data_IF_559751304071
#
_entry.id   IF_559751304071
#
_cell.length_a   1.000
_cell.length_b   1.000
_cell.length_c   1.000
_cell.angle_alpha   90.00
_cell.angle_beta   90.00
_cell.angle_gamma   90.00
#
_symmetry.space_group_name_H-M   'P 1'
#
loop_
_entity.id
_entity.type
_entity.pdbx_description
1 polymer ?
#
# COMPACT_ATOMS: atom_id res chain seq x y z
N UNK A 1 -10.33 10.68 8.77
CA UNK A 1 -9.39 10.76 8.51
C UNK A 1 -8.85 12.08 7.76
N UNK A 2 -9.75 12.69 7.01
CA UNK A 2 -9.76 14.31 6.61
C UNK A 2 -9.77 15.25 7.74
N UNK A 3 -10.51 15.38 8.13
CA UNK A 3 -10.07 16.27 9.89
C UNK A 3 -8.87 15.51 10.64
N UNK A 4 -8.15 14.65 10.28
CA UNK A 4 -7.13 14.32 11.27
C UNK A 4 -5.56 15.04 10.07
N UNK A 5 -5.97 14.85 8.92
CA UNK A 5 -5.17 15.04 7.76
C UNK A 5 -5.28 16.80 7.65
N UNK A 6 -6.35 17.12 8.05
CA UNK A 6 -6.43 18.64 8.15
C UNK A 6 -5.89 19.94 8.86
N UNK A 7 -5.82 18.92 10.12
CA UNK A 7 -4.86 19.56 11.41
C UNK A 7 -3.74 19.28 11.17
N UNK A 8 -3.27 18.35 10.27
CA UNK A 8 -1.75 18.02 10.03
C UNK A 8 -1.06 18.97 8.80
N UNK A 9 -2.14 19.31 8.30
CA UNK A 9 -1.62 20.30 7.22
C UNK A 9 -1.54 21.48 7.67
N UNK A 10 -1.94 21.90 8.35
CA UNK A 10 -1.89 22.92 8.78
C UNK A 10 -0.21 23.24 9.61
N UNK A 11 -0.47 22.03 10.26
CA UNK A 11 1.16 21.90 11.19
C UNK A 11 2.21 21.77 10.05
N UNK A 12 2.14 21.24 8.62
CA UNK A 12 3.07 20.50 7.58
C UNK A 12 3.09 21.83 6.98
N UNK A 13 2.38 23.10 6.54
CA UNK A 13 2.71 24.15 5.97
C UNK A 13 4.35 24.78 6.44
N UNK A 14 4.99 24.57 7.10
CA UNK A 14 5.51 24.90 8.21
C UNK A 14 6.92 24.23 7.95
N UNK A 15 6.95 22.78 7.61
CA UNK A 15 7.87 21.73 7.29
C UNK A 15 8.13 21.45 5.65
N UNK A 16 9.61 21.29 5.64
CA UNK A 16 10.22 21.19 3.89
C UNK A 16 9.40 20.12 3.41
N UNK A 17 9.77 19.98 1.90
CA UNK A 17 9.09 19.34 1.06
C UNK A 17 9.36 17.67 1.89
N UNK A 18 10.68 17.10 1.77
CA UNK A 18 11.25 15.74 2.71
C UNK A 18 10.28 15.50 3.84
N UNK A 19 10.11 16.43 4.66
CA UNK A 19 9.18 16.11 6.26
C UNK A 19 7.71 15.57 5.64
N UNK A 20 7.24 16.66 4.65
CA UNK A 20 5.77 15.99 4.21
C UNK A 20 5.91 14.49 3.44
N UNK A 21 7.04 14.46 3.02
CA UNK A 21 6.87 12.81 2.32
C UNK A 21 7.33 11.82 3.11
N UNK A 22 7.85 12.17 4.40
CA UNK A 22 8.17 11.17 5.70
C UNK A 22 7.02 11.09 6.19
N UNK A 23 6.21 11.96 6.38
CA UNK A 23 4.70 12.16 7.09
C UNK A 23 3.34 11.25 6.68
N UNK A 24 3.58 11.69 5.18
CA UNK A 24 2.58 11.79 4.78
C UNK A 24 2.05 10.49 3.84
N UNK A 25 3.24 9.63 3.26
CA UNK A 25 3.37 8.55 2.56
C UNK A 25 3.71 7.59 4.41
N UNK A 26 3.12 7.48 5.02
CA UNK A 26 3.28 6.62 5.95
C UNK A 26 2.88 5.17 5.55
N UNK A 27 3.80 4.38 5.82
CA UNK A 27 3.35 2.77 6.01
C UNK A 27 3.00 2.38 7.30
N UNK A 28 1.89 1.67 7.28
CA UNK A 28 1.88 1.06 8.83
C UNK A 28 3.46 0.12 8.90
N UNK A 29 3.74 -0.12 10.05
CA UNK A 29 5.48 -0.37 10.25
C UNK A 29 5.77 -1.29 9.89
N UNK A 30 6.72 -1.23 9.21
CA UNK A 30 7.89 -1.92 8.29
C UNK A 30 8.90 -2.14 9.33
N UNK A 31 9.53 -3.15 9.07
CA UNK A 31 10.64 -3.81 9.47
C UNK A 31 11.65 -2.65 9.80
N UNK A 32 11.18 -1.03 9.74
CA UNK A 32 12.57 -0.07 9.76
C UNK A 32 11.86 1.04 10.15
N UNK A 33 11.17 0.47 11.16
CA UNK A 33 9.93 2.21 11.87
C UNK A 33 11.49 2.36 12.52
N UNK A 34 11.65 3.52 12.53
CA UNK A 34 12.35 4.71 13.97
C UNK A 34 11.27 4.74 14.70
N UNK A 35 12.13 4.15 16.09
CA UNK A 35 10.86 4.63 17.31
C UNK A 35 9.75 5.82 17.65
N UNK A 36 9.99 6.58 16.80
CA UNK A 36 10.03 8.00 17.04
C UNK A 36 8.64 8.59 15.37
N UNK A 37 8.50 7.42 14.42
CA UNK A 37 7.30 7.55 13.32
C UNK A 37 6.03 7.56 14.04
N UNK A 38 4.90 8.36 14.14
CA UNK A 38 3.61 8.49 14.23
C UNK A 38 3.14 7.07 13.23
N UNK A 39 2.81 6.79 13.95
CA UNK A 39 2.16 5.09 13.36
C UNK A 39 0.46 5.62 12.53
N UNK A 40 0.45 5.54 11.28
CA UNK A 40 -0.75 5.65 10.86
C UNK A 40 -1.90 4.59 11.17
N UNK A 41 -1.61 3.77 12.61
CA UNK A 41 -2.92 3.12 12.97
C UNK A 41 -3.47 4.19 13.88
N UNK A 42 -4.68 4.42 12.86
CA UNK A 42 -5.52 5.08 13.50
C UNK A 42 -6.78 4.55 13.64
N UNK A 43 -8.20 4.85 14.16
CA UNK A 43 -9.07 4.80 14.45
C UNK A 43 -10.26 4.84 12.92
N UNK A 44 -9.36 5.37 12.28
CA UNK A 44 -10.04 5.71 10.45
C UNK A 44 -9.59 4.56 10.05
N UNK A 45 -8.58 4.41 9.91
CA UNK A 45 -7.61 3.04 9.23
C UNK A 45 -8.32 1.74 9.55
N UNK A 46 -8.55 1.35 11.34
CA UNK A 46 -9.43 0.65 11.03
C UNK A 46 -10.61 0.29 11.16
N UNK A 47 -11.57 1.04 10.76
CA UNK A 47 -12.42 1.17 10.81
C UNK A 47 -12.67 1.14 9.42
N UNK A 48 -11.60 1.38 8.02
CA UNK A 48 -11.68 1.27 7.26
C UNK A 48 -11.46 -0.29 6.21
N UNK A 49 -10.37 -0.68 7.18
CA UNK A 49 -10.01 -2.39 6.84
C UNK A 49 -11.35 -3.12 7.40
N UNK A 50 -12.21 -2.68 8.60
CA UNK A 50 -13.44 -3.72 8.52
C UNK A 50 -14.64 -2.91 8.28
N UNK A 51 -14.51 -2.50 6.74
CA UNK A 51 -15.92 -1.69 5.96
C UNK A 51 -16.55 -2.55 6.01
N UNK A 52 -17.92 -2.70 5.58
CA UNK A 52 -18.83 -4.12 5.40
C UNK A 52 -18.72 -4.05 4.45
N UNK A 53 -18.82 -3.19 3.33
CA UNK A 53 -19.04 -3.08 2.25
C UNK A 53 -17.73 -3.68 1.53
N UNK A 54 -16.43 -2.85 1.85
CA UNK A 54 -15.19 -3.39 1.15
C UNK A 54 -14.97 -4.82 1.96
N UNK A 55 -15.37 -5.38 2.64
CA UNK A 55 -15.39 -6.49 2.88
C UNK A 55 -16.70 -7.71 2.17
N UNK A 56 -17.56 -7.26 1.73
CA UNK A 56 -18.24 -7.74 0.96
C UNK A 56 -18.22 -8.25 -0.20
N UNK A 57 -17.37 -7.25 -0.98
CA UNK A 57 -16.71 -7.33 -2.33
C UNK A 57 -15.46 -8.38 -2.26
N UNK A 58 -14.67 -7.74 -1.21
CA UNK A 58 -13.29 -9.03 -1.01
C UNK A 58 -13.44 -10.57 -0.72
N UNK A 59 -14.93 -10.72 -0.24
CA UNK A 59 -15.32 -12.21 0.27
C UNK A 59 -15.69 -12.73 -0.72
N UNK A 60 -16.44 -12.31 -2.23
CA UNK A 60 -16.75 -12.75 -3.05
C UNK A 60 -15.24 -13.19 -3.80
N UNK A 61 -14.15 -12.35 -3.72
CA UNK A 61 -12.99 -12.90 -4.42
C UNK A 61 -11.75 -13.90 -3.69
N UNK A 62 -12.46 -13.78 -2.22
CA UNK A 62 -10.92 -14.06 -1.64
C UNK A 62 -12.07 -15.54 -0.81
N UNK A 63 -13.14 -15.70 -0.94
CA UNK A 63 -13.95 -16.62 0.12
C UNK A 63 -13.70 -15.87 1.28
N UNK A 64 -14.88 -16.92 2.29
CA UNK A 64 -15.54 -15.97 3.44
C UNK A 64 -14.39 -16.16 4.97
N UNK A 65 -13.18 -16.40 4.78
CA UNK A 65 -12.20 -16.60 5.48
C UNK A 65 -11.07 -15.62 5.60
N UNK A 66 -11.17 -14.43 6.06
CA UNK A 66 -10.58 -13.69 5.64
C UNK A 66 -9.64 -13.05 6.61
N UNK A 67 -8.46 -12.50 5.87
CA UNK A 67 -6.93 -11.24 7.11
C UNK A 67 -6.54 -10.14 6.42
N UNK A 68 -6.62 -9.48 7.65
CA UNK A 68 -6.44 -8.41 6.80
C UNK A 68 -4.57 -8.81 7.19
N UNK A 69 -4.34 -8.18 5.47
CA UNK A 69 -2.79 -8.57 5.43
C UNK A 69 -1.66 -6.96 6.35
N UNK A 70 -0.80 -7.46 6.73
CA UNK A 70 0.28 -6.14 7.35
C UNK A 70 0.50 -4.58 6.16
N UNK A 71 0.50 -5.14 5.08
CA UNK A 71 0.98 -4.23 4.25
C UNK A 71 -0.25 -3.33 4.21
N UNK A 72 -0.05 -2.24 4.72
CA UNK A 72 -1.36 -1.30 4.24
C UNK A 72 -0.53 0.01 4.12
N UNK A 73 -1.03 0.83 3.55
CA UNK A 73 -0.33 2.40 2.64
C UNK A 73 -1.47 3.54 2.72
N UNK A 74 -1.25 4.69 3.17
CA UNK A 74 -1.85 5.86 3.06
C UNK A 74 -0.52 6.62 1.83
N UNK A 75 -1.15 6.97 0.85
CA UNK A 75 -0.46 7.69 0.24
C UNK A 75 -1.04 9.02 -0.14
N UNK A 76 0.11 10.50 -0.65
CA UNK A 76 -0.33 11.08 -0.96
C UNK A 76 0.65 12.22 -1.93
N UNK A 77 0.07 12.16 -2.70
CA UNK A 77 1.13 12.53 -3.84
C UNK A 77 0.88 13.79 -4.28
N UNK A 78 2.05 14.86 -4.09
CA UNK A 78 1.99 15.87 -4.34
C UNK A 78 2.16 16.66 -5.69
N UNK A 79 1.69 17.58 -5.85
CA UNK A 79 2.25 18.33 -7.40
C UNK A 79 3.49 18.09 -7.69
N UNK A 80 3.74 17.67 -9.07
CA UNK A 80 5.06 17.37 -9.61
C UNK A 80 6.08 18.73 -9.66
N UNK A 81 5.30 20.43 -9.58
CA UNK A 81 6.52 21.19 -9.84
C UNK A 81 6.67 21.48 -8.45
N UNK A 82 5.87 20.72 -7.22
CA UNK A 82 6.11 21.39 -6.08
C UNK A 82 7.34 20.30 -5.23
N UNK A 83 7.91 19.83 -6.10
CA UNK A 83 8.70 18.40 -5.70
C UNK A 83 10.24 18.68 -6.00
N UNK A 84 11.18 18.78 -4.89
CA UNK A 84 12.51 19.62 -5.67
C UNK A 84 12.53 18.02 -6.31
N UNK A 85 13.93 18.77 -7.64
CA UNK A 85 14.38 17.99 -8.85
C UNK A 85 14.73 16.54 -8.50
N UNK A 86 15.42 16.76 -7.39
CA UNK A 86 15.99 14.54 -7.00
C UNK A 86 14.75 13.93 -6.03
N UNK A 87 13.66 14.72 -6.18
CA UNK A 87 12.59 13.74 -5.17
C UNK A 87 11.80 13.41 -6.26
N UNK A 88 11.81 13.91 -7.49
CA UNK A 88 11.00 13.30 -8.95
C UNK A 88 11.23 11.65 -8.52
N UNK A 89 12.52 11.47 -8.35
CA UNK A 89 13.39 9.97 -8.41
C UNK A 89 12.53 9.14 -6.81
N UNK A 90 12.05 10.22 -5.79
CA UNK A 90 12.34 9.15 -4.44
C UNK A 90 11.25 8.14 -4.72
N UNK A 91 10.27 8.30 -5.79
CA UNK A 91 9.14 7.24 -5.81
C UNK A 91 7.77 7.11 -4.93
N UNK A 92 7.92 8.19 -4.21
CA UNK A 92 7.25 8.46 -2.74
C UNK A 92 6.14 9.75 -2.98
N UNK A 93 6.61 10.25 -3.79
CA UNK A 93 5.63 11.42 -3.97
C UNK A 93 5.75 12.35 -5.26
N UNK A 94 6.21 11.37 -5.95
CA UNK A 94 6.52 11.93 -7.45
C UNK A 94 5.28 10.65 -8.40
N UNK A 95 6.21 9.57 -8.89
CA UNK A 95 5.98 8.09 -9.30
C UNK A 95 6.03 7.14 -8.72
N UNK A 96 5.28 6.33 -8.50
CA UNK A 96 5.06 4.98 -8.17
C UNK A 96 5.58 3.99 -9.18
N UNK A 97 7.12 3.09 -9.61
CA UNK A 97 7.99 2.71 -10.77
C UNK A 97 6.59 1.10 -10.92
N UNK A 98 6.83 0.61 -11.79
CA UNK A 98 5.96 -0.51 -12.17
C UNK A 98 6.13 -1.45 -11.34
N UNK A 99 5.22 -2.12 -10.88
CA UNK A 99 5.61 -3.00 -9.79
C UNK A 99 4.32 -4.39 -9.53
N UNK A 100 4.11 -5.37 -9.11
CA UNK A 100 3.20 -5.77 -8.75
C UNK A 100 2.89 -6.15 -7.30
N UNK A 101 2.00 -6.05 -6.82
CA UNK A 101 1.81 -6.59 -5.01
C UNK A 101 2.78 -7.45 -4.34
N UNK A 102 2.63 -9.13 -5.47
CA UNK A 102 3.08 -10.07 -4.58
C UNK A 102 4.59 -9.80 -4.65
N UNK A 103 5.42 -9.09 -5.55
CA UNK A 103 6.59 -8.76 -5.39
C UNK A 103 6.94 -8.38 -3.67
N UNK A 104 6.11 -6.88 -3.29
CA UNK A 104 7.20 -7.11 -2.12
C UNK A 104 6.66 -7.74 -0.85
N UNK A 105 5.93 -9.16 -0.74
CA UNK A 105 5.76 -9.98 0.01
C UNK A 105 7.48 -10.65 0.30
N UNK A 106 7.72 -11.94 1.13
CA UNK A 106 8.67 -12.60 1.41
C UNK A 106 8.56 -13.86 -0.15
N UNK A 107 9.57 -14.32 -0.13
CA UNK A 107 9.59 -15.87 -1.36
C UNK A 107 8.62 -16.47 -0.80
N UNK A 108 7.90 -17.04 0.19
CA UNK A 108 7.02 -17.89 0.73
C UNK A 108 5.47 -17.20 0.55
N UNK A 109 5.98 -16.33 0.65
CA UNK A 109 4.74 -14.93 0.53
C UNK A 109 3.89 -14.96 -1.37
N UNK A 110 4.95 -14.48 -1.57
CA UNK A 110 5.36 -14.62 -3.34
C UNK A 110 4.35 -15.74 -3.56
N UNK A 111 4.82 -16.83 -3.41
CA UNK A 111 4.83 -18.29 -4.03
C UNK A 111 2.87 -18.82 -3.02
N UNK A 112 2.37 -18.22 -2.08
CA UNK A 112 1.66 -18.83 -1.06
C UNK A 112 0.75 -18.37 -0.82
N UNK A 113 0.54 -17.03 -1.30
CA UNK A 113 -0.45 -16.00 -0.72
C UNK A 113 -1.12 -15.43 -1.77
N UNK A 114 -2.55 -15.06 -1.57
CA UNK A 114 -3.35 -14.80 -3.03
C UNK A 114 -3.84 -13.37 -2.02
N UNK A 115 -2.99 -12.73 -2.25
CA UNK A 115 -3.11 -11.10 -2.13
C UNK A 115 -4.06 -10.17 -3.26
N UNK A 116 -5.20 -9.59 -2.07
CA UNK A 116 -6.11 -8.90 -3.01
C UNK A 116 -5.68 -7.51 -2.50
N UNK A 117 -4.91 -6.40 -3.31
CA UNK A 117 -5.19 -5.10 -2.93
C UNK A 117 -6.51 -4.57 -3.70
N UNK A 118 -7.25 -3.81 -2.14
CA UNK A 118 -8.31 -2.67 -2.74
C UNK A 118 -7.92 -1.28 -2.24
N UNK A 119 -7.56 -0.35 -3.69
CA UNK A 119 -6.82 0.79 -3.71
C UNK A 119 -8.32 1.91 -3.41
N UNK A 120 -8.23 2.43 -2.87
CA UNK A 120 -9.24 3.73 -2.31
C UNK A 120 -8.94 5.34 -2.00
N UNK A 121 -9.77 5.97 -3.39
CA UNK A 121 -9.22 7.19 -3.00
C UNK A 121 -10.31 7.91 -2.12
N UNK A 122 -9.27 9.13 -2.00
CA UNK A 122 -9.68 10.04 -0.91
C UNK A 122 -10.03 11.45 -1.57
N UNK A 123 -9.38 11.78 -2.68
CA UNK A 123 -9.89 12.67 -3.61
C UNK A 123 -10.73 12.32 -4.95
N UNK A 124 -10.84 12.85 -5.81
CA UNK A 124 -11.19 12.62 -7.10
C UNK A 124 -9.77 12.38 -7.68
N UNK A 125 -9.71 10.83 -8.55
CA UNK A 125 -8.20 10.46 -9.13
C UNK A 125 -8.25 10.51 -10.72
N UNK A 126 -7.34 11.36 -11.32
CA UNK A 126 -7.50 11.49 -13.05
C UNK A 126 -6.14 11.40 -13.25
N UNK A 127 -5.91 11.44 -14.65
CA UNK A 127 -4.75 11.57 -15.36
C UNK A 127 -3.80 12.49 -15.02
N UNK A 128 -4.29 13.42 -14.51
CA UNK A 128 -3.89 14.82 -14.66
C UNK A 128 -3.33 15.03 -13.08
N UNK A 129 -3.48 14.17 -11.82
CA UNK A 129 -3.24 14.47 -10.79
C UNK A 129 -3.08 12.83 -10.19
N UNK A 130 -2.19 12.25 -11.40
CA UNK A 130 -1.69 11.39 -10.80
C UNK A 130 -2.12 9.84 -10.60
N UNK A 131 -3.33 9.58 -11.53
CA UNK A 131 -3.79 8.17 -11.30
C UNK A 131 -3.14 6.86 -11.12
N UNK A 132 -3.35 5.95 -11.25
CA UNK A 132 -2.50 4.57 -11.81
C UNK A 132 -2.56 4.13 -12.89
N UNK A 133 -1.83 3.58 -13.79
CA UNK A 133 -1.81 2.43 -15.07
C UNK A 133 -1.74 1.05 -14.43
N UNK A 134 -2.27 0.30 -15.67
CA UNK A 134 -1.93 -1.20 -15.29
C UNK A 134 -1.90 -1.52 -17.27
N UNK A 135 -1.55 -2.56 -17.27
CA UNK A 135 -1.86 -3.52 -18.29
C UNK A 135 -2.92 -4.45 -18.33
N UNK A 136 -4.16 -4.36 -19.39
CA UNK A 136 -4.97 -5.59 -19.20
C UNK A 136 -4.21 -7.09 -19.60
N UNK A 137 -4.71 -8.10 -18.48
CA UNK A 137 -4.31 -9.02 -18.96
C UNK A 137 -2.70 -9.57 -18.05
N UNK A 138 -2.02 -8.48 -18.07
CA UNK A 138 -0.38 -8.48 -17.40
C UNK A 138 -0.52 -9.71 -16.42
N UNK A 139 -1.55 -9.74 -15.43
CA UNK A 139 -1.54 -10.32 -14.64
C UNK A 139 -1.53 -12.41 -14.99
N UNK A 140 -2.04 -12.60 -16.27
CA UNK A 140 -1.88 -14.02 -16.78
C UNK A 140 -0.19 -14.19 -16.72
N UNK A 141 0.63 -13.69 -16.80
CA UNK A 141 2.04 -14.12 -16.89
C UNK A 141 2.66 -14.12 -15.36
N UNK A 142 1.82 -14.46 -14.40
CA UNK A 142 2.53 -14.49 -13.01
C UNK A 142 3.43 -13.35 -12.25
N UNK A 143 4.28 -13.45 -11.32
CA UNK A 143 5.06 -12.69 -11.08
C UNK A 143 6.29 -12.91 -11.75
N UNK A 144 5.95 -11.68 -12.55
CA UNK A 144 7.50 -10.97 -13.06
C UNK A 144 8.86 -10.65 -12.60
N UNK A 145 9.74 -11.05 -13.19
CA UNK A 145 10.93 -10.08 -12.61
C UNK A 145 11.03 -8.84 -11.83
N UNK A 146 11.61 -8.66 -10.56
CA UNK A 146 11.54 -7.65 -9.73
C UNK A 146 12.94 -7.68 -9.17
N UNK A 147 13.69 -5.68 -9.26
CA UNK A 147 14.88 -5.46 -8.48
C UNK A 147 14.10 -4.64 -7.48
N UNK A 148 15.53 -4.44 -7.05
CA UNK A 148 15.40 -3.40 -6.04
C UNK A 148 15.73 -1.96 -6.50
N UNK A 149 14.96 -1.31 -7.09
CA UNK A 149 15.28 -0.24 -7.46
C UNK A 149 15.38 1.09 -7.00
N UNK A 150 15.38 2.25 -6.91
CA UNK A 150 16.31 3.82 -6.64
C UNK A 150 15.40 3.63 -4.81
N UNK A 151 16.37 3.70 -4.07
CA UNK A 151 15.87 3.61 -2.56
C UNK A 151 14.97 2.53 -2.03
N UNK A 152 15.70 1.19 -2.70
CA UNK A 152 14.79 -0.19 -2.15
C UNK A 152 13.42 0.06 -2.90
N UNK A 153 12.54 0.59 -3.48
CA UNK A 153 11.53 0.41 -4.18
C UNK A 153 11.35 -1.09 -4.55
N UNK A 154 10.31 -1.54 -5.17
CA UNK A 154 10.04 -2.86 -5.84
C UNK A 154 9.84 -2.44 -6.88
N UNK A 155 11.02 -2.87 -8.17
CA UNK A 155 10.35 -2.46 -9.63
C UNK A 155 10.26 -3.57 -10.16
N UNK A 156 9.75 -3.63 -11.55
CA UNK A 156 9.94 -5.11 -12.68
C UNK A 156 10.82 -4.58 -13.53
N UNK A 157 11.93 -5.41 -13.68
CA UNK A 157 12.82 -5.58 -14.64
C UNK A 157 12.85 -5.40 -16.11
N UNK A 158 13.33 -4.91 -16.40
CA UNK A 158 13.36 -4.03 -17.98
C UNK A 158 11.37 -3.51 -18.24
N UNK A 159 11.23 -2.87 -17.18
CA UNK A 159 9.42 -1.94 -17.31
C UNK A 159 9.46 -1.36 -18.38
N UNK A 160 10.61 -0.55 -18.85
CA UNK A 160 10.49 -0.25 -20.66
C UNK A 160 9.41 -1.34 -21.62
N UNK A 161 10.01 -2.65 -21.73
CA UNK A 161 9.27 -3.18 -21.80
C UNK A 161 7.17 -2.87 -22.26
N UNK A 162 6.75 -2.44 -20.88
CA UNK A 162 5.58 -2.47 -20.50
C UNK A 162 5.65 -0.96 -21.18
N UNK A 163 6.14 -0.03 -21.15
CA UNK A 163 5.80 1.53 -21.24
C UNK A 163 5.40 1.11 -22.97
N UNK A 164 5.58 0.06 -23.86
CA UNK A 164 4.90 -0.30 -24.87
C UNK A 164 3.95 -0.92 -24.95
N UNK A 165 3.27 -1.01 -24.59
CA UNK A 165 2.18 -2.05 -23.68
C UNK A 165 0.71 -0.65 -24.05
N UNK A 166 -0.35 -1.21 -24.36
CA UNK A 166 -1.43 -0.62 -24.14
C UNK A 166 -2.01 -0.51 -22.49
N UNK A 167 -1.54 0.75 -22.01
CA UNK A 167 -2.14 0.92 -20.31
C UNK A 167 -3.51 1.11 -20.55
N UNK A 168 -4.75 0.99 -19.87
CA UNK A 168 -5.73 1.45 -18.91
C UNK A 168 -4.80 2.41 -17.77
N UNK A 169 -5.87 3.85 -17.99
CA UNK A 169 -5.76 4.86 -16.58
C UNK A 169 -7.25 4.52 -15.67
N UNK A 170 -6.29 4.30 -14.59
CA UNK A 170 -7.70 4.04 -12.91
C UNK A 170 -8.15 4.98 -12.50
N UNK A 171 -8.36 5.82 -13.57
CA UNK A 171 -9.63 7.06 -13.09
C UNK A 171 -10.32 6.72 -12.00
N UNK A 172 -10.99 7.18 -10.50
CA UNK A 172 -11.87 6.94 -9.90
C UNK A 172 -11.94 8.25 -9.09
N UNK A 173 -13.38 7.90 -8.59
CA UNK A 173 -14.61 9.32 -7.76
C UNK A 173 -14.07 8.73 -6.16
N UNK A 174 -14.28 9.59 -5.47
CA UNK A 174 -14.29 9.31 -3.94
C UNK A 174 -15.35 8.39 -3.71
N UNK A 175 -15.13 7.45 -3.14
CA UNK A 175 -16.03 6.57 -2.60
C UNK A 175 -15.81 5.21 -3.86
N UNK A 176 -15.27 5.11 -4.90
CA UNK A 176 -14.97 4.23 -5.95
C UNK A 176 -13.69 3.43 -5.26
N UNK A 177 -13.31 2.20 -5.45
CA UNK A 177 -12.55 1.07 -5.09
C UNK A 177 -11.90 0.30 -6.54
N UNK A 178 -10.40 0.67 -6.60
CA UNK A 178 -10.18 -0.02 -7.37
C UNK A 178 -9.47 -1.31 -6.65
N UNK A 179 -9.64 -2.67 -7.50
CA UNK A 179 -9.04 -3.96 -7.09
C UNK A 179 -8.16 -4.42 -7.88
N UNK A 180 -7.06 -5.33 -7.68
CA UNK A 180 -5.68 -5.21 -7.82
C UNK A 180 -5.34 -6.51 -7.48
N UNK A 181 -5.35 -7.60 -8.48
CA UNK A 181 -4.74 -8.98 -8.00
C UNK A 181 -3.38 -8.50 -8.08
N UNK A 182 -2.57 -9.98 -7.06
CA UNK A 182 -1.35 -9.79 -6.86
C UNK A 182 -0.11 -9.89 -7.87
N UNK A 183 -0.60 -10.01 -9.14
CA UNK A 183 0.06 -10.39 -9.98
C UNK A 183 -0.17 -9.05 -11.19
N UNK A 184 -1.27 -8.14 -11.24
CA UNK A 184 -1.56 -6.86 -11.55
C UNK A 184 -0.26 -6.08 -11.94
N UNK A 185 0.40 -6.06 -12.99
CA UNK A 185 1.37 -4.75 -12.95
C UNK A 185 0.92 -3.23 -13.23
N UNK A 186 1.28 -2.25 -12.22
CA UNK A 186 0.73 -1.06 -12.27
C UNK A 186 2.16 -0.62 -11.74
N UNK A 187 1.55 1.08 -12.00
CA UNK A 187 2.78 1.92 -11.68
C UNK A 187 1.40 3.24 -11.41
N UNK A 188 2.24 4.08 -11.23
CA UNK A 188 1.55 5.53 -10.83
C UNK A 188 1.92 7.15 -11.48
N UNK A 189 1.41 7.09 -12.17
CA UNK A 189 2.17 8.76 -13.41
C UNK A 189 2.16 9.74 -12.58
N UNK A 190 2.99 10.97 -12.85
CA UNK A 190 3.20 11.86 -12.19
C UNK A 190 1.87 13.12 -11.65
N UNK A 191 1.61 13.67 -10.48
CA UNK A 191 0.78 14.54 -10.10
C UNK A 191 1.53 15.74 -10.90
N UNK A 192 0.58 16.20 -12.37
CA UNK A 192 0.55 17.38 -13.13
C UNK A 192 -0.62 18.84 -12.91
N UNK A 193 -1.39 18.20 -11.55
CA UNK A 193 -2.77 19.33 -11.20
C UNK A 193 -1.71 20.67 -10.21
N UNK A 194 -2.42 20.86 -9.67
CA UNK A 194 -1.96 21.89 -8.26
C UNK A 194 -2.64 21.50 -7.39
N UNK A 195 -3.23 20.21 -6.86
CA UNK A 195 -4.16 19.84 -6.01
C UNK A 195 -3.36 18.17 -5.50
N UNK A 196 -3.48 18.05 -4.04
CA UNK A 196 -3.05 16.48 -3.94
C UNK A 196 -4.03 15.44 -4.21
N UNK A 197 -2.97 14.47 -4.27
CA UNK A 197 -4.04 13.18 -4.51
C UNK A 197 -3.81 12.40 -3.05
N UNK A 198 -4.85 12.32 -2.56
CA UNK A 198 -4.79 11.11 -1.42
C UNK A 198 -5.31 9.61 -1.83
N UNK A 199 -4.55 8.79 -1.22
CA UNK A 199 -5.31 7.38 -1.20
C UNK A 199 -5.08 6.18 -0.22
N UNK A 200 -5.71 5.18 -0.23
CA UNK A 200 -5.21 3.98 0.59
C UNK A 200 -4.96 2.92 0.07
N UNK A 201 -3.98 2.25 0.17
CA UNK A 201 -4.05 0.94 -0.47
C UNK A 201 -4.06 -0.11 0.72
N UNK A 202 -5.41 -0.76 0.99
CA UNK A 202 -5.84 -1.80 1.81
C UNK A 202 -5.55 -3.48 1.23
N UNK A 203 -4.96 -4.25 1.89
CA UNK A 203 -4.87 -5.49 1.72
C UNK A 203 -5.11 -6.55 1.98
N UNK A 204 -5.79 -7.38 1.87
CA UNK A 204 -5.90 -8.72 2.02
C UNK A 204 -5.73 -10.24 1.53
N UNK A 205 -5.60 -11.31 2.00
CA UNK A 205 -5.72 -12.50 1.99
C UNK A 205 -6.23 -13.58 2.36
N UNK A 206 -6.22 -14.64 1.84
CA UNK A 206 -7.46 -16.09 2.71
C UNK A 206 -6.73 -16.63 4.12
N UNK A 207 -7.35 -16.80 4.85
CA UNK A 207 -6.92 -16.94 5.87
C UNK A 207 -5.89 -18.45 5.72
N UNK A 208 -5.80 -19.31 6.14
CA UNK A 208 -4.45 -20.28 6.42
C UNK A 208 -3.45 -19.88 5.61
N UNK A 209 -2.97 -18.97 4.82
CA UNK A 209 -1.96 -18.44 4.19
C UNK A 209 -1.22 -17.58 5.20
N UNK A 210 -0.26 -17.73 4.38
CA UNK A 210 0.86 -16.55 5.46
C UNK A 210 0.71 -15.10 4.98
N UNK A 211 1.18 -14.30 5.83
CA UNK A 211 1.02 -13.03 5.51
C UNK A 211 1.99 -12.39 4.50
N UNK A 212 3.13 -13.38 4.63
CA UNK A 212 4.43 -12.83 3.62
C UNK A 212 5.21 -12.02 4.19
N UNK A 213 4.77 -10.87 5.54
CA UNK A 213 5.35 -10.13 6.43
C UNK A 213 5.57 -10.31 7.36
N UNK A 214 5.52 -11.96 8.41
CA UNK A 214 5.91 -11.76 9.78
C UNK A 214 7.14 -11.48 10.00
N UNK A 215 7.22 -10.48 10.90
CA UNK A 215 6.43 -10.69 12.50
C UNK A 215 5.40 -9.54 12.37
N UNK A 216 5.04 -9.23 11.09
CA UNK A 216 3.88 -8.09 11.39
C UNK A 216 2.80 -8.69 11.20
N UNK A 217 1.93 -7.90 11.92
CA UNK A 217 0.75 -8.57 12.52
C UNK A 217 -0.54 -8.78 11.35
N UNK A 218 -1.17 -9.72 11.47
CA UNK A 218 -2.24 -10.38 10.10
C UNK A 218 -3.36 -10.71 11.57
N UNK A 219 -4.79 -10.01 10.87
CA UNK A 219 -5.57 -11.20 11.91
C UNK A 219 -7.03 -11.04 11.13
N UNK A 220 -8.13 -11.72 11.41
CA UNK A 220 -9.39 -11.85 10.63
C UNK A 220 -9.95 -10.59 11.03
N UNK A 221 -10.60 -10.06 9.87
CA UNK A 221 -11.33 -9.33 9.42
C UNK A 221 -12.91 -9.77 9.59
N UNK A 222 -12.81 -11.00 8.81
CA UNK A 222 -14.14 -11.85 8.41
C UNK A 222 -13.95 -13.44 8.38
N UNK A 223 -14.78 -14.20 9.53
CA UNK A 223 -14.56 -15.26 9.32
C UNK A 223 -16.31 -16.10 9.43
N UNK A 224 -16.40 -17.28 9.14
CA UNK A 224 -17.63 -17.79 9.54
C UNK A 224 -17.54 -18.34 10.96
N UNK A 225 -16.67 -18.69 11.00
CA UNK A 225 -16.38 -19.28 12.63
C UNK A 225 -16.03 -17.38 13.46
N UNK A 226 -16.79 -17.24 14.62
CA UNK A 226 -16.33 -15.93 15.18
C UNK A 226 -15.14 -16.28 16.13
N UNK A 227 -15.23 -17.32 16.65
CA UNK A 227 -13.94 -17.83 17.12
C UNK A 227 -12.26 -17.35 16.91
N UNK A 228 -12.37 -17.28 15.64
CA UNK A 228 -11.15 -16.96 14.31
C UNK A 228 -10.83 -15.41 14.95
N UNK A 229 -12.13 -14.60 15.11
CA UNK A 229 -11.92 -13.24 15.23
C UNK A 229 -11.70 -13.18 16.09
N UNK A 230 -10.07 -12.55 17.15
CA UNK A 230 -9.78 -12.56 18.05
C UNK A 230 -9.27 -10.89 18.62
N UNK A 231 -9.31 -10.22 17.38
CA UNK A 231 -8.88 -9.26 17.02
C UNK A 231 -10.05 -7.90 17.05
N UNK A 232 -10.78 -7.70 18.23
CA UNK A 232 -12.33 -6.75 18.19
C UNK A 232 -12.24 -5.57 18.24
N UNK A 233 -11.13 -5.23 18.46
CA UNK A 233 -11.48 -3.37 18.32
C UNK A 233 -9.92 -3.26 18.55
N UNK A 234 -10.15 -1.78 18.36
CA UNK A 234 -8.50 -1.17 17.93
C UNK A 234 -7.91 -1.15 18.58
N UNK A 235 -7.71 -0.78 20.00
CA UNK A 235 -6.74 -1.18 21.21
C UNK A 235 -6.17 -2.17 21.06
N UNK A 236 -6.50 -3.34 20.72
CA UNK A 236 -6.31 -4.66 20.68
C UNK A 236 -5.16 -4.65 19.04
N UNK A 237 -5.78 -4.21 18.31
CA UNK A 237 -4.77 -4.17 17.21
C UNK A 237 -3.88 -3.21 17.28
N UNK A 238 -4.05 -2.36 18.19
CA UNK A 238 -2.18 -1.61 18.42
C UNK A 238 -1.66 -2.45 18.94
N UNK A 239 -1.85 -2.77 19.95
CA UNK A 239 -1.18 -3.70 20.99
C UNK A 239 -0.36 -4.92 19.99
N UNK A 240 -1.33 -5.10 19.05
CA UNK A 240 -0.02 -6.20 18.23
C UNK A 240 0.84 -5.59 17.27
N UNK A 241 0.47 -4.34 16.91
CA UNK A 241 1.38 -3.34 16.13
C UNK A 241 2.70 -2.98 17.40
N UNK A 242 2.42 -2.79 18.57
CA UNK A 242 3.87 -2.71 19.54
C UNK A 242 4.19 -3.78 19.83
N UNK A 243 3.63 -4.52 19.91
CA UNK A 243 4.63 -5.94 19.91
C UNK A 243 4.89 -6.37 18.83
N UNK A 244 4.47 -6.27 17.54
CA UNK A 244 5.61 -6.50 16.32
C UNK A 244 6.96 -5.12 16.43
N UNK A 245 6.72 -3.96 16.89
CA UNK A 245 7.60 -3.62 17.12
C UNK A 245 9.00 -3.59 17.60
N UNK A 246 8.84 -4.77 19.09
CA UNK A 246 9.72 -5.01 19.69
C UNK A 246 10.49 -6.16 19.08
N UNK A 247 9.89 -6.71 18.00
CA UNK A 247 10.22 -7.62 17.39
C UNK A 247 10.69 -7.38 15.99
N UNK A 248 10.92 -5.84 15.27
CA UNK A 248 11.45 -5.75 14.58
C UNK A 248 12.93 -5.13 14.80
N UNK A 249 13.88 -5.82 14.41
CA UNK A 249 15.23 -5.80 14.06
C UNK A 249 15.20 -4.71 13.18
N UNK A 250 16.07 -3.40 13.65
CA UNK A 250 15.98 -2.66 12.82
C UNK A 250 16.97 -2.69 11.57
N UNK A 251 16.77 -2.78 10.37
CA UNK A 251 17.08 -2.92 9.24
C UNK A 251 18.97 -2.45 9.33
N UNK A 252 19.37 -2.74 9.15
CA UNK A 252 21.09 -2.55 8.79
C UNK A 252 21.25 -3.15 7.08
N UNK A 253 20.29 -3.66 6.70
CA UNK A 253 20.33 -4.27 5.42
C UNK A 253 18.89 -3.83 4.71
N UNK A 254 19.08 -3.07 4.23
CA UNK A 254 17.73 -3.11 2.63
C UNK A 254 17.33 -4.35 2.61
N UNK A 255 15.26 -5.06 2.31
CA UNK A 255 15.67 -6.14 1.72
C UNK A 255 16.32 -6.68 -0.06
N UNK A 256 17.38 -7.45 0.70
CA UNK A 256 17.85 -8.43 -0.39
C UNK A 256 16.23 -8.97 -0.65
N UNK A 257 15.58 -8.46 -1.35
CA UNK A 257 14.84 -9.16 -2.26
C UNK A 257 15.38 -10.67 -2.96
N UNK A 258 15.09 -11.94 -2.60
CA UNK A 258 15.93 -12.95 -3.57
C UNK A 258 16.12 -12.68 -4.70
N UNK A 259 17.03 -11.86 -5.15
CA UNK A 259 17.31 -11.90 -6.78
C UNK A 259 17.31 -13.43 -7.08
N UNK A 260 16.69 -13.67 -8.56
CA UNK A 260 16.95 -14.96 -8.69
C UNK A 260 18.07 -15.36 -8.88
#
# INVERSE_FOLDING_TARGET
LKLKFEKKYQFVSSLNIFDLDQYFNTRLPRDHVKKDSDYFATHSLWNLIKHKKILSVVEKILGPEILSNPVQNTRIKQPEKTLPKKSIFDGLSGRTPWHQDAAVLSTKGQKNTELLTVWIPFTKTTKKNGCMITIPGINKLGLLNHHSGYKGQVEIKNSDLLNSKKVVYLEADVGDVVLLHRHSAHCSIPNKSNSFRISADLRYNKAGQTSGREPLPSFYVKSKNKKNITVLNFQQWLALWEKAKEKCIPRKYAFKYPLP
#
